data_IF_214668281275
#
_entry.id   IF_214668281275
#
_cell.length_a   1.000
_cell.length_b   1.000
_cell.length_c   1.000
_cell.angle_alpha   90.00
_cell.angle_beta   90.00
_cell.angle_gamma   90.00
#
_symmetry.space_group_name_H-M   'P 1'
#
loop_
_entity.id
_entity.type
_entity.pdbx_description
1 polymer ?
#
# COMPACT_ATOMS: atom_id res chain seq x y z
N UNK A 1 50.99 31.58 17.96
CA UNK A 1 50.41 31.37 19.72
C UNK A 1 50.35 32.75 20.35
N UNK A 2 48.91 33.07 20.69
CA UNK A 2 48.10 33.77 22.06
C UNK A 2 47.21 33.28 22.52
N UNK A 3 46.43 33.53 23.63
CA UNK A 3 45.70 32.77 24.13
C UNK A 3 44.61 34.06 24.57
N UNK A 4 43.56 33.29 24.64
CA UNK A 4 42.06 34.16 24.85
C UNK A 4 42.12 33.96 26.33
N UNK A 5 41.70 35.74 27.05
CA UNK A 5 41.68 35.82 28.40
C UNK A 5 39.72 36.53 28.55
N UNK A 6 39.01 35.98 29.15
CA UNK A 6 37.60 36.09 29.46
C UNK A 6 37.97 37.74 30.20
N UNK A 7 36.30 38.39 29.78
CA UNK A 7 36.33 39.55 31.07
C UNK A 7 34.55 38.51 31.74
N UNK A 8 34.85 38.55 32.86
CA UNK A 8 33.81 38.64 33.97
C UNK A 8 32.23 39.72 33.60
N UNK A 9 31.34 38.77 33.98
CA UNK A 9 30.11 39.43 33.80
C UNK A 9 29.44 40.13 35.03
N UNK A 10 28.75 40.99 35.57
CA UNK A 10 27.59 40.90 36.56
C UNK A 10 26.39 40.81 36.33
N UNK A 11 25.50 40.88 37.17
CA UNK A 11 24.29 39.47 36.79
C UNK A 11 22.90 40.68 36.68
N UNK A 12 21.71 40.12 36.25
CA UNK A 12 20.47 39.99 37.10
C UNK A 12 19.57 41.09 37.17
N UNK A 13 18.40 41.46 37.17
CA UNK A 13 17.19 42.02 37.37
C UNK A 13 16.13 41.72 36.96
N UNK A 14 14.85 40.61 36.78
CA UNK A 14 13.68 40.56 36.28
C UNK A 14 12.49 41.84 36.53
N UNK A 15 11.69 41.17 35.79
CA UNK A 15 10.30 41.85 35.74
C UNK A 15 9.42 42.32 34.52
N UNK A 16 8.53 41.16 33.89
CA UNK A 16 7.25 40.39 34.67
C UNK A 16 6.07 41.53 33.67
N UNK A 17 5.89 40.76 33.14
CA UNK A 17 4.02 41.28 32.50
C UNK A 17 3.79 41.06 31.17
N UNK A 18 2.74 39.70 30.89
CA UNK A 18 1.54 39.59 30.63
C UNK A 18 1.81 39.09 29.19
N UNK A 19 1.07 38.08 29.00
CA UNK A 19 0.01 37.23 28.23
C UNK A 19 -0.87 38.30 27.21
N UNK A 20 -1.06 37.08 25.95
CA UNK A 20 -1.37 36.15 25.79
C UNK A 20 -1.31 35.11 24.52
N UNK A 21 -1.72 34.02 24.21
CA UNK A 21 -1.64 33.01 22.90
C UNK A 21 -0.86 33.62 22.09
N UNK A 22 0.25 32.76 21.62
CA UNK A 22 0.81 31.29 21.76
C UNK A 22 -0.41 30.01 21.27
N UNK A 23 -0.07 30.63 19.29
CA UNK A 23 -0.44 29.12 18.97
C UNK A 23 0.51 28.99 17.77
N UNK A 24 1.60 28.76 18.76
CA UNK A 24 2.52 27.62 17.80
C UNK A 24 2.05 26.37 17.90
N UNK A 25 1.74 26.10 16.65
CA UNK A 25 1.68 24.74 16.51
C UNK A 25 2.80 24.00 16.21
N UNK A 26 3.29 23.83 17.23
CA UNK A 26 4.00 22.58 17.00
C UNK A 26 3.63 21.35 17.74
N UNK A 27 2.94 21.17 15.96
CA UNK A 27 2.55 19.45 15.34
C UNK A 27 3.59 18.74 16.26
N UNK A 28 3.82 18.18 17.26
CA UNK A 28 5.09 17.74 17.84
C UNK A 28 4.52 16.29 17.75
N UNK A 29 4.67 15.54 16.33
CA UNK A 29 4.45 14.36 15.80
C UNK A 29 5.33 13.84 17.47
N UNK A 30 5.25 13.04 18.18
CA UNK A 30 5.79 12.75 19.24
C UNK A 30 6.13 11.52 18.71
N UNK A 31 7.64 11.18 18.49
CA UNK A 31 8.14 10.44 17.29
C UNK A 31 8.43 9.18 18.50
N UNK A 32 7.43 8.69 19.27
CA UNK A 32 7.44 7.48 19.74
C UNK A 32 8.26 6.97 18.93
N UNK A 33 9.23 6.14 19.21
CA UNK A 33 10.15 5.13 18.28
C UNK A 33 9.35 3.78 18.27
N UNK A 34 8.23 3.87 17.52
CA UNK A 34 7.74 2.77 17.28
C UNK A 34 8.61 1.52 16.62
N UNK A 35 8.35 0.60 16.98
CA UNK A 35 9.39 -0.60 16.43
C UNK A 35 9.00 -0.80 14.87
N UNK A 36 10.42 -1.33 14.51
CA UNK A 36 10.21 -1.02 12.72
C UNK A 36 9.11 -1.77 11.75
N UNK A 37 8.65 -2.74 12.95
CA UNK A 37 7.55 -3.15 12.46
C UNK A 37 6.56 -2.80 12.45
N UNK A 38 6.20 -2.50 13.66
CA UNK A 38 4.65 -1.12 13.61
C UNK A 38 4.60 0.17 12.85
N UNK A 39 5.69 0.43 12.41
CA UNK A 39 6.10 1.56 11.40
C UNK A 39 5.55 1.06 9.83
N UNK A 40 6.28 -0.12 9.42
CA UNK A 40 6.00 -0.92 8.57
C UNK A 40 4.63 -1.35 8.43
N UNK A 41 3.93 -1.38 9.28
CA UNK A 41 2.49 -1.95 9.73
C UNK A 41 1.82 -0.95 9.31
N UNK A 42 1.87 0.31 9.91
CA UNK A 42 0.92 1.36 9.79
C UNK A 42 0.98 1.97 8.17
N UNK A 43 2.39 2.10 7.53
CA UNK A 43 2.27 2.10 6.12
C UNK A 43 1.40 1.00 5.22
N UNK A 44 1.61 0.09 5.60
CA UNK A 44 0.64 -0.95 5.10
C UNK A 44 -0.53 -0.64 5.03
N UNK A 45 -0.85 -0.45 6.09
CA UNK A 45 -2.44 -0.10 6.36
C UNK A 45 -2.97 0.81 6.21
N UNK A 46 -2.08 2.19 5.43
CA UNK A 46 -1.90 3.28 4.64
C UNK A 46 -2.98 3.00 3.44
N UNK A 47 -1.66 2.21 2.85
CA UNK A 47 -1.47 2.07 1.83
C UNK A 47 -2.86 0.38 0.95
N UNK A 48 -3.57 -0.03 2.07
CA UNK A 48 -4.61 -0.68 2.07
C UNK A 48 -6.13 -0.01 2.24
N UNK A 49 -6.26 1.82 2.89
CA UNK A 49 -6.63 2.08 2.75
C UNK A 49 -7.24 3.36 1.45
N UNK A 50 -6.46 2.97 0.38
CA UNK A 50 -6.16 3.50 -1.06
C UNK A 50 -7.26 2.55 -1.65
N UNK A 51 -8.61 3.13 -2.29
CA UNK A 51 -9.40 2.18 -2.82
C UNK A 51 -9.66 3.04 -4.01
N UNK A 52 -9.70 4.06 -4.37
CA UNK A 52 -9.96 5.08 -5.38
C UNK A 52 -9.00 5.62 -5.81
N UNK A 53 -9.50 6.21 -7.06
CA UNK A 53 -7.62 7.12 -7.65
C UNK A 53 -7.65 8.50 -6.92
N UNK A 54 -9.01 8.77 -6.21
CA UNK A 54 -9.09 10.32 -5.86
C UNK A 54 -8.01 10.23 -4.37
N UNK A 55 -8.07 8.80 -3.72
CA UNK A 55 -7.67 8.65 -2.55
C UNK A 55 -5.89 8.52 -3.08
N UNK A 56 -5.36 8.07 -4.00
CA UNK A 56 -4.26 7.88 -4.71
C UNK A 56 -3.80 9.00 -4.75
N UNK A 57 -4.26 10.42 -5.90
CA UNK A 57 -3.76 11.10 -5.39
C UNK A 57 -3.24 12.08 -4.23
N UNK A 58 -4.81 11.60 -2.95
CA UNK A 58 -4.05 12.31 -2.04
C UNK A 58 -3.22 11.84 -1.18
N UNK A 59 -2.69 10.31 -1.67
CA UNK A 59 -1.84 9.45 -0.56
C UNK A 59 -0.48 10.04 -1.29
N UNK A 60 -0.39 10.22 -2.86
CA UNK A 60 0.96 11.07 -3.31
C UNK A 60 1.22 12.64 -2.96
N UNK A 61 -0.20 13.22 -2.73
CA UNK A 61 0.73 14.41 -1.94
C UNK A 61 0.95 14.55 -0.57
N UNK A 62 0.20 13.64 0.29
CA UNK A 62 0.68 13.35 1.45
C UNK A 62 2.27 12.55 1.98
N UNK A 63 2.94 12.40 0.51
CA UNK A 63 4.07 11.31 0.48
C UNK A 63 4.24 10.33 0.46
N UNK A 64 2.90 9.55 0.46
CA UNK A 64 3.24 7.73 0.34
C UNK A 64 3.56 7.39 -1.05
N UNK A 65 4.87 7.16 -1.10
CA UNK A 65 5.29 6.53 -2.62
C UNK A 65 4.93 5.16 -2.39
N UNK A 66 4.23 5.02 -4.11
CA UNK A 66 3.71 3.82 -4.07
C UNK A 66 4.63 2.52 -5.01
N UNK A 67 5.75 2.44 -4.43
CA UNK A 67 7.33 1.87 -4.96
C UNK A 67 7.83 0.93 -3.56
N UNK A 68 8.40 0.13 -3.53
CA UNK A 68 8.87 -0.94 -2.81
C UNK A 68 9.75 0.20 -1.97
N UNK A 69 10.55 0.80 -2.44
CA UNK A 69 11.97 1.49 -2.09
C UNK A 69 11.20 2.50 -1.66
N UNK A 70 10.35 3.88 -2.60
CA UNK A 70 9.50 4.37 -2.21
C UNK A 70 9.07 4.79 -0.32
N UNK A 71 8.17 3.06 -0.50
CA UNK A 71 7.70 2.97 1.01
C UNK A 71 9.12 2.56 2.23
N UNK A 72 9.94 2.12 1.31
CA UNK A 72 11.65 1.96 2.44
C UNK A 72 11.86 3.32 2.88
N UNK A 73 11.84 4.31 2.06
CA UNK A 73 12.49 5.72 2.33
C UNK A 73 12.07 6.38 3.20
N UNK A 74 10.41 6.05 3.03
CA UNK A 74 9.40 6.86 4.38
C UNK A 74 9.71 6.17 5.17
N UNK A 75 9.71 4.56 5.93
CA UNK A 75 9.96 4.03 6.75
C UNK A 75 11.19 4.12 7.22
N UNK A 76 12.10 4.61 6.98
CA UNK A 76 13.89 4.39 7.20
C UNK A 76 14.13 2.96 7.51
N UNK A 77 14.04 2.14 6.83
CA UNK A 77 14.16 0.47 7.23
C UNK A 77 15.09 0.21 6.02
N UNK A 78 16.53 -0.38 6.38
CA UNK A 78 17.44 -1.20 5.60
C UNK A 78 17.18 -2.08 4.93
N UNK A 79 17.54 -2.35 3.63
CA UNK A 79 16.53 -3.29 2.23
C UNK A 79 17.29 -4.76 3.05
N UNK A 80 18.19 -5.09 3.27
CA UNK A 80 18.41 -6.52 3.84
C UNK A 80 18.25 -7.21 5.26
N UNK A 81 18.56 -6.31 6.14
CA UNK A 81 17.51 -6.35 7.73
C UNK A 81 16.29 -6.79 7.09
N UNK A 82 15.68 -6.31 6.03
CA UNK A 82 13.98 -6.25 6.49
C UNK A 82 13.46 -7.52 5.41
N UNK A 83 13.37 -7.89 4.59
CA UNK A 83 13.65 -8.90 3.09
C UNK A 83 13.40 -10.20 4.22
N UNK A 84 14.60 -10.37 5.35
CA UNK A 84 14.70 -11.58 5.92
C UNK A 84 14.06 -11.86 7.14
N UNK A 85 13.92 -10.68 7.88
CA UNK A 85 12.97 -10.70 9.19
C UNK A 85 11.27 -10.36 9.36
N UNK A 86 11.12 -10.00 8.17
CA UNK A 86 9.95 -9.74 7.74
C UNK A 86 9.25 -9.79 6.45
N UNK A 87 9.92 -10.99 5.85
CA UNK A 87 9.16 -11.96 4.87
C UNK A 87 8.01 -11.93 4.25
N UNK A 88 6.86 -11.50 5.22
CA UNK A 88 5.79 -12.08 5.15
C UNK A 88 4.88 -10.70 4.95
N UNK A 89 5.82 -9.45 5.75
CA UNK A 89 4.83 -7.89 5.62
C UNK A 89 5.10 -7.49 4.07
N UNK A 90 6.71 -8.23 3.66
CA UNK A 90 7.44 -7.58 2.26
C UNK A 90 6.44 -8.43 1.30
N UNK A 91 5.56 -9.34 1.71
CA UNK A 91 4.55 -9.80 0.42
C UNK A 91 3.44 -9.55 0.30
N UNK A 92 2.84 -8.74 2.11
CA UNK A 92 1.81 -8.18 1.97
C UNK A 92 1.92 -6.58 1.27
N UNK A 93 2.81 -6.25 1.33
CA UNK A 93 2.87 -4.73 0.38
C UNK A 93 3.25 -5.43 -1.19
N UNK A 94 3.45 -5.77 -1.51
CA UNK A 94 3.81 -6.41 -3.08
C UNK A 94 2.13 -7.06 -3.42
N UNK A 95 1.66 -7.26 -2.63
CA UNK A 95 0.47 -7.92 -3.02
C UNK A 95 -0.94 -6.30 -3.19
N UNK A 96 -0.47 -5.49 -2.31
CA UNK A 96 -1.62 -4.33 -2.03
C UNK A 96 -0.77 -3.87 -3.32
N UNK A 97 0.36 -3.66 -3.56
CA UNK A 97 0.94 -2.64 -5.16
C UNK A 97 0.22 -3.73 -6.62
N UNK A 98 0.78 -4.97 -6.38
CA UNK A 98 -0.20 -5.26 -7.51
C UNK A 98 -1.68 -5.28 -7.67
N UNK A 99 -1.93 -4.95 -6.21
CA UNK A 99 -3.48 -4.29 -6.78
C UNK A 99 -3.81 -3.06 -7.52
N UNK A 100 -3.14 -1.93 -6.56
CA UNK A 100 -3.11 -0.61 -6.97
C UNK A 100 -2.94 -0.12 -8.54
N UNK A 101 -1.50 -0.86 -8.93
CA UNK A 101 -1.16 -0.35 -10.35
C UNK A 101 -1.93 -0.81 -11.38
N UNK A 102 -3.10 -2.22 -11.43
CA UNK A 102 -3.81 -2.16 -12.48
C UNK A 102 -5.03 -1.84 -11.94
N UNK A 103 -5.61 -2.06 -11.34
CA UNK A 103 -7.20 -1.42 -10.62
C UNK A 103 -7.39 -0.02 -10.15
N UNK A 104 -6.19 0.70 -9.54
CA UNK A 104 -6.20 2.00 -9.53
C UNK A 104 -6.03 2.88 -11.03
N UNK A 105 -4.68 2.56 -11.13
CA UNK A 105 -3.61 3.61 -11.91
C UNK A 105 -4.38 2.87 -13.89
N UNK A 106 -4.83 1.86 -13.79
CA UNK A 106 -4.98 0.79 -15.00
C UNK A 106 -3.60 0.47 -15.64
N UNK A 107 -2.28 0.55 -14.82
CA UNK A 107 -0.80 0.36 -15.68
C UNK A 107 -0.61 -0.68 -15.24
N UNK A 108 -0.11 -1.64 -16.07
CA UNK A 108 0.48 -3.18 -15.76
C UNK A 108 2.08 -2.71 -15.35
N UNK A 109 2.08 -3.02 -13.61
CA UNK A 109 3.41 -2.94 -13.24
C UNK A 109 5.12 -3.60 -14.16
N UNK A 110 5.66 -2.86 -14.38
CA UNK A 110 6.51 -2.85 -14.94
C UNK A 110 7.67 -4.11 -13.72
N UNK A 111 7.50 -5.36 -14.09
CA UNK A 111 7.94 -6.59 -13.43
C UNK A 111 9.71 -6.67 -13.70
N UNK A 112 10.04 -5.68 -14.38
CA UNK A 112 11.41 -5.72 -15.52
C UNK A 112 12.52 -5.49 -13.81
N UNK A 113 12.54 -6.92 -13.68
CA UNK A 113 13.34 -7.16 -12.00
C UNK A 113 13.31 -8.01 -11.24
N UNK A 114 12.19 -8.66 -11.41
CA UNK A 114 11.96 -9.80 -10.64
C UNK A 114 12.66 -11.19 -11.65
N UNK A 115 13.63 -11.48 -11.20
CA UNK A 115 14.24 -12.66 -12.25
C UNK A 115 12.98 -13.65 -11.49
N UNK A 116 12.77 -14.34 -12.64
CA UNK A 116 11.61 -15.44 -12.53
C UNK A 116 12.34 -16.74 -11.99
N UNK A 117 12.01 -17.06 -10.76
CA UNK A 117 12.50 -18.52 -10.82
C UNK A 117 12.21 -19.67 -12.02
N UNK A 118 13.18 -19.99 -12.63
CA UNK A 118 12.75 -21.10 -13.54
C UNK A 118 12.18 -22.11 -13.47
N UNK A 119 11.19 -22.34 -12.54
CA UNK A 119 10.55 -23.21 -11.79
C UNK A 119 8.94 -22.70 -11.47
N UNK A 120 8.51 -21.42 -11.25
CA UNK A 120 7.35 -21.25 -11.52
C UNK A 120 6.94 -21.16 -13.33
N UNK A 121 6.17 -22.13 -13.20
CA UNK A 121 5.14 -22.06 -14.36
C UNK A 121 4.46 -20.35 -14.27
N UNK A 122 4.05 -19.53 -15.22
CA UNK A 122 3.23 -18.76 -15.49
C UNK A 122 1.49 -19.29 -15.14
N UNK A 123 1.41 -18.72 -13.91
CA UNK A 123 -0.36 -18.84 -13.47
C UNK A 123 -1.37 -18.36 -14.65
N UNK A 124 -0.72 -17.76 -15.78
CA UNK A 124 -1.37 -17.34 -16.94
C UNK A 124 -2.37 -18.44 -17.32
N UNK A 125 -1.97 -19.70 -17.50
CA UNK A 125 -2.10 -20.79 -17.85
C UNK A 125 -3.59 -21.72 -17.71
N UNK A 126 -3.60 -21.56 -15.30
CA UNK A 126 -4.28 -22.07 -14.87
C UNK A 126 -5.69 -21.08 -14.78
N UNK A 127 -5.74 -19.84 -15.56
CA UNK A 127 -6.68 -19.06 -15.56
C UNK A 127 -7.45 -18.89 -16.70
N UNK A 128 -6.52 -18.98 -17.92
CA UNK A 128 -7.37 -19.12 -19.24
C UNK A 128 -8.39 -20.53 -19.32
N UNK A 129 -7.47 -21.64 -18.54
CA UNK A 129 -7.66 -22.95 -18.40
C UNK A 129 -9.00 -22.88 -17.55
N UNK A 130 -9.55 -22.01 -16.49
CA UNK A 130 -10.60 -21.89 -16.01
C UNK A 130 -11.72 -21.17 -16.72
N UNK A 131 -11.29 -20.09 -17.34
CA UNK A 131 -12.42 -19.48 -17.89
C UNK A 131 -12.51 -20.43 -19.22
N UNK A 132 -12.00 -21.07 -19.72
CA UNK A 132 -12.62 -22.27 -20.52
C UNK A 132 -13.61 -23.07 -20.05
N UNK A 133 -13.46 -23.63 -18.80
CA UNK A 133 -14.20 -24.39 -18.15
C UNK A 133 -15.77 -23.99 -17.59
N UNK A 134 -15.15 -22.37 -17.21
CA UNK A 134 -16.66 -21.75 -16.71
C UNK A 134 -17.63 -21.38 -17.84
N UNK A 135 -16.82 -20.99 -19.15
CA UNK A 135 -17.65 -20.97 -20.64
C UNK A 135 -17.94 -21.50 -21.01
N UNK A 136 -17.91 -22.93 -21.20
CA UNK A 136 -18.32 -24.46 -21.37
C UNK A 136 -19.50 -25.02 -20.56
N UNK A 137 -19.28 -24.70 -19.55
CA UNK A 137 -20.10 -24.98 -17.67
C UNK A 137 -21.78 -23.76 -17.97
N UNK A 138 -21.22 -22.50 -18.58
CA UNK A 138 -22.40 -21.32 -19.39
C UNK A 138 -23.35 -21.88 -20.38
N UNK A 139 -21.93 -22.69 -21.40
CA UNK A 139 -22.88 -22.70 -22.85
C UNK A 139 -23.84 -24.08 -22.48
N UNK A 140 -23.56 -24.71 -21.58
CA UNK A 140 -24.56 -26.22 -20.97
C UNK A 140 -25.79 -25.36 -20.24
N UNK A 141 -25.39 -24.98 -19.30
CA UNK A 141 -26.84 -23.85 -18.36
C UNK A 141 -27.79 -23.54 -19.66
N UNK A 142 -27.08 -22.43 -20.55
CA UNK A 142 -28.19 -21.99 -21.50
C UNK A 142 -28.79 -22.81 -22.23
N UNK A 143 -28.35 -23.75 -22.58
CA UNK A 143 -29.05 -24.70 -23.64
C UNK A 143 -30.28 -25.84 -22.43
N UNK A 144 -30.08 -26.29 -21.28
CA UNK A 144 -30.90 -26.98 -19.95
C UNK A 144 -31.61 -25.74 -19.69
N UNK A 145 -31.44 -24.53 -19.70
CA UNK A 145 -32.25 -23.48 -19.25
C UNK A 145 -33.84 -23.35 -20.78
N UNK A 146 -32.95 -23.31 -22.21
CA UNK A 146 -33.53 -23.73 -22.98
C UNK A 146 -34.83 -24.79 -23.02
N UNK A 147 -33.41 -25.99 -23.06
CA UNK A 147 -34.46 -27.27 -23.19
C UNK A 147 -35.49 -27.24 -21.93
N UNK A 148 -35.55 -26.75 -20.99
CA UNK A 148 -36.89 -26.46 -19.75
C UNK A 148 -38.11 -25.36 -20.40
N UNK A 149 -36.86 -24.72 -20.89
CA UNK A 149 -38.53 -23.42 -21.65
C UNK A 149 -39.41 -24.32 -22.46
N UNK A 150 -38.65 -24.82 -23.28
CA UNK A 150 -39.49 -25.85 -24.50
C UNK A 150 -40.04 -26.85 -24.00
N UNK A 151 -40.08 -27.99 -22.84
CA UNK A 151 -40.54 -28.60 -21.95
C UNK A 151 -42.25 -27.78 -21.36
N UNK A 152 -41.78 -26.28 -21.19
CA UNK A 152 -42.58 -26.20 -20.17
C UNK A 152 -43.52 -25.29 -21.29
N UNK A 153 -43.23 -25.13 -22.44
CA UNK A 153 -44.50 -24.28 -23.11
C UNK A 153 -45.19 -25.31 -23.96
N UNK A 154 -44.81 -27.08 -24.27
CA UNK A 154 -45.23 -27.81 -24.25
C UNK A 154 -46.20 -28.48 -23.08
N UNK A 155 -45.88 -28.66 -22.20
CA UNK A 155 -46.49 -28.50 -21.21
C UNK A 155 -48.27 -27.49 -21.01
N UNK A 156 -47.75 -26.30 -21.17
CA UNK A 156 -48.64 -25.35 -21.22
C UNK A 156 -49.62 -25.50 -22.38
N UNK A 157 -49.32 -26.07 -23.46
CA UNK A 157 -50.24 -26.64 -24.45
C UNK A 157 -51.08 -27.67 -24.74
N UNK A 158 -50.94 -27.96 -23.59
CA UNK A 158 -51.40 -29.47 -23.36
C UNK A 158 -52.44 -28.69 -22.14
#
# INVERSE_FOLDING_TARGET
>A
MRTLKLIKLPPKTRKATGEEAAVLSEGTEASVELNAEQRFQRGLDELRAVTTFSEYQQAVERGVSFTVDGFRRRIKVGNTAMRTTHRELFSQLNDILDYIYPEILGVRRNLKGRSRNPNQKPKRRSKDDEVKRLKVQLDRMDRDCLDLLAELRILRAN
#
